data_IF_026857000697
#
_entry.id   IF_026857000697
#
_cell.length_a   1.000
_cell.length_b   1.000
_cell.length_c   1.000
_cell.angle_alpha   90.00
_cell.angle_beta   90.00
_cell.angle_gamma   90.00
#
_symmetry.space_group_name_H-M   'P 1'
#
loop_
_entity.id
_entity.type
_entity.pdbx_description
1 polymer ?
#
# COMPACT_ATOMS: atom_id res chain seq x y z
N UNK A 1 -14.19 17.71 5.18
CA UNK A 1 -12.93 18.70 5.09
C UNK A 1 -12.38 18.73 5.94
N UNK A 2 -10.66 18.73 6.22
CA UNK A 2 -10.13 19.67 7.14
C UNK A 2 -9.97 20.84 6.81
N UNK A 3 -9.08 21.82 7.87
CA UNK A 3 -8.84 23.21 7.36
C UNK A 3 -8.57 23.76 6.15
N UNK A 4 -7.74 23.10 5.63
CA UNK A 4 -6.95 22.97 3.92
C UNK A 4 -8.73 23.01 2.80
N UNK A 5 -9.14 22.12 3.15
CA UNK A 5 -10.19 21.28 2.25
C UNK A 5 -10.37 20.23 1.53
N UNK A 6 -9.25 19.43 2.63
CA UNK A 6 -8.81 18.42 2.26
C UNK A 6 -9.53 16.96 2.40
N UNK A 7 -10.40 16.09 1.84
CA UNK A 7 -11.83 14.99 2.50
C UNK A 7 -10.40 14.54 4.02
N UNK A 8 -11.50 14.15 5.03
CA UNK A 8 -10.79 13.38 5.95
C UNK A 8 -10.21 12.14 5.49
N UNK A 9 -10.85 11.31 4.82
CA UNK A 9 -10.32 10.21 4.08
C UNK A 9 -10.67 9.95 2.66
N UNK A 10 -10.26 8.65 2.24
CA UNK A 10 -10.66 8.49 0.70
C UNK A 10 -10.79 6.96 1.33
N UNK A 11 -11.64 5.80 0.45
CA UNK A 11 -11.12 4.50 0.31
C UNK A 11 -11.53 4.04 -1.77
N UNK A 12 -10.79 2.98 -1.99
CA UNK A 12 -10.62 2.54 -2.80
C UNK A 12 -10.70 0.90 -2.60
N UNK A 13 -11.51 0.42 -3.78
CA UNK A 13 -11.06 -0.63 -4.13
C UNK A 13 -9.83 -0.86 -5.06
N UNK A 14 -9.04 -1.73 -4.90
CA UNK A 14 -7.68 -1.69 -5.73
C UNK A 14 -7.63 -3.23 -5.85
N UNK A 15 -7.18 -3.66 -7.30
CA UNK A 15 -6.98 -5.21 -7.73
C UNK A 15 -5.35 -5.51 -8.53
N UNK A 16 -4.62 -6.72 -8.09
CA UNK A 16 -3.36 -6.73 -8.99
C UNK A 16 -3.84 -8.05 -9.02
N UNK A 17 -3.62 -8.11 -10.75
CA UNK A 17 -3.54 -9.51 -11.57
C UNK A 17 -1.87 -10.30 -11.41
N UNK A 18 -2.52 -11.41 -11.71
CA UNK A 18 -1.01 -12.03 -12.27
C UNK A 18 0.04 -11.21 -13.18
N UNK A 19 1.18 -10.51 -12.65
CA UNK A 19 2.36 -9.85 -13.35
C UNK A 19 1.95 -8.61 -13.41
N UNK A 20 1.08 -8.11 -12.69
CA UNK A 20 0.68 -6.75 -12.10
C UNK A 20 1.82 -5.84 -11.29
N UNK A 21 2.45 -5.15 -10.81
CA UNK A 21 2.63 -4.88 -9.96
C UNK A 21 2.08 -3.20 -9.31
N UNK A 22 2.10 -3.33 -8.01
CA UNK A 22 2.02 -1.85 -7.12
C UNK A 22 3.70 -1.23 -7.45
N UNK A 23 3.77 -0.31 -8.23
CA UNK A 23 5.67 0.07 -8.48
C UNK A 23 5.54 1.12 -7.00
N UNK A 24 6.59 1.28 -6.31
CA UNK A 24 7.42 2.37 -5.71
C UNK A 24 6.82 3.14 -5.31
N UNK A 25 6.08 3.78 -4.57
CA UNK A 25 5.68 4.96 -4.42
C UNK A 25 5.56 5.25 -3.14
N UNK A 26 5.04 6.77 -2.64
CA UNK A 26 4.45 7.31 -1.46
C UNK A 26 3.64 7.83 -1.44
N UNK A 27 3.01 8.42 -0.54
CA UNK A 27 1.99 9.50 -0.56
C UNK A 27 2.27 10.03 1.07
N UNK A 28 1.79 11.50 1.07
CA UNK A 28 2.11 12.50 2.20
C UNK A 28 1.09 12.12 3.32
N UNK A 29 0.57 11.22 3.16
CA UNK A 29 -0.96 10.73 4.38
C UNK A 29 -0.79 9.10 4.30
N UNK A 30 -1.14 8.85 5.77
CA UNK A 30 -1.21 7.54 6.29
C UNK A 30 -2.02 6.42 5.07
N UNK A 31 -1.64 5.40 4.32
CA UNK A 31 -2.29 4.59 3.83
C UNK A 31 -2.49 3.10 4.31
N UNK A 32 -4.07 2.90 4.59
CA UNK A 32 -4.27 1.58 5.49
C UNK A 32 -4.55 0.26 4.34
N UNK A 33 -4.34 -0.93 4.20
CA UNK A 33 -4.30 -1.85 2.84
C UNK A 33 -4.96 -2.88 3.88
N UNK A 34 -6.26 -3.31 2.93
CA UNK A 34 -7.32 -3.97 3.67
C UNK A 34 -7.54 -5.24 2.91
N UNK A 35 -6.77 -6.43 3.12
CA UNK A 35 -6.97 -7.56 2.51
C UNK A 35 -8.38 -7.71 2.44
N UNK A 36 -8.90 -8.12 0.69
CA UNK A 36 -10.98 -8.48 0.59
C UNK A 36 -10.78 -9.86 0.13
N UNK A 37 -9.87 -10.03 -0.74
CA UNK A 37 -9.79 -11.61 -1.34
C UNK A 37 -8.60 -11.90 -2.19
N UNK A 38 -8.81 -13.06 -2.65
CA UNK A 38 -7.85 -13.64 -3.55
C UNK A 38 -6.40 -14.52 -2.80
N UNK A 39 -5.36 -14.18 -3.77
CA UNK A 39 -3.95 -14.49 -3.30
C UNK A 39 -3.51 -13.76 -2.41
N UNK A 40 -2.78 -14.19 -1.56
CA UNK A 40 -2.38 -13.05 -0.01
C UNK A 40 -1.04 -12.47 -1.31
N UNK A 41 -1.48 -10.88 -0.77
CA UNK A 41 -0.36 -9.69 -1.05
C UNK A 41 0.71 -9.64 -0.46
N UNK A 42 2.02 -9.88 -1.08
CA UNK A 42 3.19 -9.06 -0.46
C UNK A 42 3.24 -7.44 -0.64
N UNK A 43 3.07 -7.01 0.77
CA UNK A 43 3.36 -5.05 0.90
C UNK A 43 4.68 -4.95 1.42
N UNK A 44 5.63 -4.45 0.41
CA UNK A 44 7.00 -4.28 0.50
C UNK A 44 6.70 -2.26 1.47
N UNK A 45 7.69 -2.26 2.35
CA UNK A 45 7.20 -0.88 2.98
C UNK A 45 8.55 -0.39 3.50
N UNK A 46 8.94 0.92 2.48
CA UNK A 46 10.41 1.33 3.63
C UNK A 46 10.31 2.58 4.03
N UNK A 47 11.03 3.32 5.22
CA UNK A 47 10.95 4.41 5.74
C UNK A 47 12.12 5.35 5.01
N UNK A 48 11.77 6.70 5.30
CA UNK A 48 13.67 7.47 4.80
C UNK A 48 14.63 6.50 5.76
N UNK A 49 15.39 6.63 5.09
CA UNK A 49 16.85 5.96 5.65
C UNK A 49 17.04 4.66 6.41
N UNK A 50 15.59 4.12 6.32
CA UNK A 50 15.33 2.21 6.60
C UNK A 50 15.38 1.76 5.39
N UNK A 51 16.04 0.49 5.43
CA UNK A 51 16.00 -0.55 4.39
C UNK A 51 14.02 -1.27 4.42
N UNK A 52 14.02 -1.70 3.40
CA UNK A 52 12.21 -2.61 2.82
C UNK A 52 12.31 -3.27 3.91
N UNK A 53 11.21 -3.20 4.62
CA UNK A 53 10.15 -4.36 4.99
C UNK A 53 9.40 -4.88 4.63
N UNK A 54 8.95 -6.40 5.07
CA UNK A 54 7.63 -6.95 4.31
C UNK A 54 6.97 -7.42 5.16
N UNK A 55 5.41 -7.37 4.60
CA UNK A 55 4.18 -7.72 5.15
C UNK A 55 3.34 -8.31 4.37
N UNK A 56 2.97 -9.55 4.51
CA UNK A 56 2.59 -10.00 4.01
C UNK A 56 0.40 -10.15 4.18
N UNK A 57 -0.40 -9.54 3.29
CA UNK A 57 -1.93 -9.09 3.77
C UNK A 57 -2.48 -10.66 3.32
N UNK A 58 -3.59 -11.09 4.37
CA UNK A 58 -4.40 -12.23 3.87
C UNK A 58 -4.77 -12.81 5.17
N UNK A 59 -5.32 -13.87 5.37
CA UNK A 59 -6.21 -14.64 6.19
C UNK A 59 -5.00 -16.46 6.74
N UNK A 60 -4.49 -16.62 6.62
CA UNK A 60 -3.54 -17.52 7.31
C UNK A 60 -2.72 -17.01 8.03
N UNK A 61 -3.34 -16.98 9.27
CA UNK A 61 -2.66 -16.20 10.88
C UNK A 61 -1.57 -16.77 11.13
N UNK A 62 -2.25 -18.30 10.88
CA UNK A 62 -1.04 -19.23 11.22
C UNK A 62 0.16 -19.28 10.31
N UNK A 63 0.28 -18.64 9.50
CA UNK A 63 1.58 -18.28 8.69
C UNK A 63 1.81 -17.04 8.57
N UNK A 64 1.47 -16.21 9.93
CA UNK A 64 1.47 -14.80 10.09
C UNK A 64 1.09 -13.84 9.06
N UNK A 65 0.34 -14.39 8.50
CA UNK A 65 -0.31 -12.98 7.22
C UNK A 65 -1.37 -12.47 7.82
N UNK A 66 -1.39 -10.96 8.02
CA UNK A 66 -2.33 -10.10 8.40
C UNK A 66 -3.22 -9.88 7.41
N UNK A 67 -4.66 -9.36 7.94
CA UNK A 67 -5.76 -8.90 6.88
C UNK A 67 -5.54 -7.53 6.51
N UNK A 68 -4.50 -6.79 7.41
CA UNK A 68 -4.80 -5.15 7.45
C UNK A 68 -3.02 -4.94 7.73
N UNK A 69 -2.64 -3.92 7.03
CA UNK A 69 -1.05 -3.14 7.30
C UNK A 69 -1.59 -1.36 6.85
N UNK A 70 -0.61 -0.84 7.61
CA UNK A 70 -0.67 0.63 7.70
C UNK A 70 0.87 0.73 7.01
N UNK A 71 0.75 1.59 5.59
CA UNK A 71 2.09 2.47 5.60
C UNK A 71 1.62 3.67 6.27
N UNK A 72 3.03 4.33 7.06
CA UNK A 72 3.20 5.47 7.63
C UNK A 72 3.25 6.51 6.25
N UNK A 73 2.73 7.86 6.46
CA UNK A 73 3.17 8.64 5.57
C UNK A 73 4.42 9.11 5.06
N UNK A 74 4.52 9.52 4.09
CA UNK A 74 6.37 9.77 3.49
C UNK A 74 6.97 8.73 3.15
N UNK A 75 6.36 6.81 4.00
CA UNK A 75 7.16 6.04 3.32
C UNK A 75 6.77 5.46 1.67
N UNK A 76 7.69 4.94 1.80
CA UNK A 76 7.56 4.18 0.40
C UNK A 76 7.27 2.88 0.19
N UNK A 77 6.70 2.55 -0.70
CA UNK A 77 5.75 1.39 -0.60
C UNK A 77 5.56 0.59 -2.02
N UNK A 78 5.57 -0.35 -2.30
CA UNK A 78 5.00 -1.27 -3.44
C UNK A 78 4.47 -2.97 -3.12
N UNK A 79 3.81 -3.28 -3.81
CA UNK A 79 3.36 -4.68 -4.26
C UNK A 79 2.42 -5.39 -5.17
N UNK A 80 2.68 -6.43 -5.16
CA UNK A 80 2.27 -7.43 -5.72
C UNK A 80 1.71 -8.82 -5.33
N UNK A 81 1.01 -9.58 -6.05
CA UNK A 81 -0.02 -10.36 -5.59
C UNK A 81 0.97 -11.88 -5.43
N UNK A 82 0.56 -12.50 -4.87
CA UNK A 82 1.43 -14.09 -5.00
C UNK A 82 0.61 -15.30 -5.86
N UNK A 83 -0.23 -14.84 -6.41
CA UNK A 83 -1.14 -15.26 -7.02
C UNK A 83 -1.68 -15.13 -8.39
N UNK A 84 -3.22 -15.96 -8.67
CA UNK A 84 -3.30 -14.78 -10.05
C UNK A 84 -3.74 -13.46 -10.01
N UNK A 85 -4.56 -13.13 -8.53
CA UNK A 85 -4.82 -12.09 -7.97
C UNK A 85 -5.65 -11.70 -6.82
N UNK A 86 -5.38 -10.36 -6.27
CA UNK A 86 -5.57 -9.96 -4.85
C UNK A 86 -6.32 -8.67 -4.86
N UNK A 87 -8.11 -8.88 -4.60
CA UNK A 87 -8.30 -7.86 -4.29
C UNK A 87 -8.05 -7.01 -2.83
N UNK A 88 -7.98 -5.71 -2.47
CA UNK A 88 -7.92 -5.39 -1.70
C UNK A 88 -8.54 -3.70 -1.47
N UNK A 89 -8.87 -3.44 -0.19
CA UNK A 89 -9.56 -1.36 -0.02
C UNK A 89 -7.96 -1.23 0.44
N UNK A 90 -7.98 0.37 0.28
CA UNK A 90 -7.14 1.19 0.58
C UNK A 90 -7.76 2.15 0.99
N UNK A 91 -7.33 2.45 2.03
CA UNK A 91 -7.77 4.04 2.86
C UNK A 91 -6.60 4.96 3.20
N UNK A 92 -6.90 6.23 2.76
CA UNK A 92 -6.09 6.91 2.66
C UNK A 92 -6.86 8.13 3.85
N UNK A 93 -5.97 8.47 4.69
CA UNK A 93 -6.17 9.79 5.93
C UNK A 93 -5.19 10.51 6.25
N UNK A 94 -5.08 11.58 5.96
CA UNK A 94 -5.96 12.56 5.43
C UNK A 94 -6.35 12.07 3.35
N UNK A 95 -7.55 12.52 3.31
CA UNK A 95 -8.27 11.71 1.93
C UNK A 95 -6.67 11.89 0.93
N UNK A 96 -6.44 10.91 -0.35
CA UNK A 96 -5.76 11.02 -1.20
C UNK A 96 -6.02 12.11 -2.03
N UNK A 97 -4.58 13.03 -2.26
CA UNK A 97 -4.34 14.01 -3.43
C UNK A 97 -3.33 13.47 -4.09
N UNK A 98 -3.43 13.72 -5.29
CA UNK A 98 -2.17 13.96 -6.11
C UNK A 98 -0.81 14.47 -5.80
N UNK A 99 -1.36 15.49 -5.56
CA UNK A 99 -0.43 16.48 -5.13
C UNK A 99 0.53 16.19 -3.93
N UNK A 100 -0.13 14.92 -3.08
CA UNK A 100 0.92 14.10 -2.07
C UNK A 100 1.64 12.95 -2.58
N UNK A 101 1.17 12.66 -3.66
CA UNK A 101 1.80 11.31 -4.44
C UNK A 101 3.10 11.23 -5.29
N UNK A 102 3.69 10.39 -4.94
CA UNK A 102 5.04 10.46 -5.41
C UNK A 102 5.73 8.61 -6.43
N UNK A 103 5.86 8.66 -7.48
CA UNK A 103 5.96 7.50 -7.74
C UNK A 103 7.61 7.44 -8.34
N UNK A 104 7.72 6.28 -8.05
CA UNK A 104 9.77 6.33 -8.09
C UNK A 104 10.01 5.96 -9.71
N UNK A 105 10.71 6.29 -9.91
CA UNK A 105 11.60 5.97 -11.25
C UNK A 105 11.65 4.38 -11.65
N UNK A 106 11.46 4.14 -12.89
CA UNK A 106 11.37 2.61 -13.09
C UNK A 106 13.13 1.91 -12.61
N UNK A 107 13.02 0.96 -12.29
CA UNK A 107 13.74 -0.12 -11.38
C UNK A 107 14.52 0.91 -10.91
N UNK A 108 13.75 1.67 -9.91
CA UNK A 108 14.16 1.97 -8.26
C UNK A 108 14.03 1.41 -7.34
N UNK A 109 14.77 0.80 -6.01
CA UNK A 109 13.95 0.40 -4.87
C UNK A 109 14.68 1.17 -3.68
N UNK A 110 14.42 1.46 -2.60
CA UNK A 110 14.97 2.10 -1.28
C UNK A 110 16.28 1.03 -0.75
N UNK A 111 17.15 1.51 -0.19
CA UNK A 111 18.28 1.32 0.17
C UNK A 111 18.34 1.28 1.49
#
# INVERSE_FOLDING_TARGET
MDETGRAASTLIYFLLARGERSHWHKVDAVETWHYYAGAPLVLRIAREGEGPHTTTLGIDFAAGQQPQAVVPAYAWQAAESTGDWTLVGCTVAPGFDFAGFELAPADWEPV
#
